data_IF_969344471951
#
_entry.id   IF_969344471951
#
_cell.length_a   1.000
_cell.length_b   1.000
_cell.length_c   1.000
_cell.angle_alpha   90.00
_cell.angle_beta   90.00
_cell.angle_gamma   90.00
#
_symmetry.space_group_name_H-M   'P 1'
#
loop_
_entity.id
_entity.type
_entity.pdbx_description
1 polymer ?
#
# COMPACT_ATOMS: atom_id res chain seq x y z
N UNK A 1 60.08 -14.17 -30.91
CA UNK A 1 60.29 -15.30 -30.25
C UNK A 1 59.95 -16.22 -29.95
N UNK A 2 58.14 -16.98 -30.87
CA UNK A 2 58.27 -18.15 -31.26
C UNK A 2 57.83 -18.79 -30.18
N UNK A 3 56.71 -19.92 -30.36
CA UNK A 3 55.77 -20.15 -31.48
C UNK A 3 55.19 -20.79 -30.44
N UNK A 4 53.44 -21.10 -31.20
CA UNK A 4 53.21 -22.37 -32.27
C UNK A 4 52.91 -23.36 -31.63
N UNK A 5 51.37 -23.62 -31.90
CA UNK A 5 51.58 -25.17 -31.82
C UNK A 5 49.80 -25.50 -31.72
N UNK A 6 48.64 -25.54 -32.49
CA UNK A 6 48.06 -26.20 -33.34
C UNK A 6 47.83 -27.74 -33.21
N UNK A 7 45.94 -27.59 -32.94
CA UNK A 7 45.78 -29.13 -33.19
C UNK A 7 45.69 -29.88 -33.99
N UNK A 8 45.44 -31.69 -33.84
CA UNK A 8 44.23 -31.71 -34.80
C UNK A 8 42.95 -32.49 -34.34
N UNK A 9 42.19 -32.29 -34.90
CA UNK A 9 41.13 -33.12 -35.39
C UNK A 9 41.03 -34.68 -35.10
N UNK A 10 40.06 -35.36 -35.04
CA UNK A 10 39.63 -36.94 -36.21
C UNK A 10 38.61 -37.37 -35.29
N UNK A 11 37.70 -38.61 -35.38
CA UNK A 11 36.93 -38.39 -36.51
C UNK A 11 36.37 -40.27 -36.50
N UNK A 12 34.57 -39.85 -36.78
CA UNK A 12 33.78 -40.90 -37.25
C UNK A 12 33.91 -42.58 -36.44
N UNK A 13 32.51 -42.81 -35.96
CA UNK A 13 31.88 -43.86 -35.78
C UNK A 13 31.91 -45.58 -36.38
N UNK A 14 31.32 -46.42 -36.23
CA UNK A 14 29.89 -46.25 -36.75
C UNK A 14 29.11 -47.45 -35.79
N UNK A 15 27.79 -47.27 -36.23
CA UNK A 15 26.45 -48.10 -36.05
C UNK A 15 26.89 -49.67 -35.61
N UNK A 16 26.08 -50.12 -35.21
CA UNK A 16 25.48 -51.15 -35.48
C UNK A 16 24.14 -51.97 -34.71
N UNK A 17 23.09 -52.43 -35.17
CA UNK A 17 21.74 -53.09 -35.70
C UNK A 17 21.31 -53.92 -34.49
N UNK A 18 20.08 -53.88 -33.87
CA UNK A 18 19.25 -55.20 -33.79
C UNK A 18 19.48 -56.34 -33.11
N UNK A 19 18.33 -56.25 -31.72
CA UNK A 19 17.72 -57.69 -31.88
C UNK A 19 16.65 -57.10 -31.23
N UNK A 20 15.39 -57.85 -31.39
CA UNK A 20 14.26 -57.84 -31.25
C UNK A 20 13.51 -58.85 -29.98
N UNK A 21 12.26 -58.73 -29.11
CA UNK A 21 12.01 -59.41 -28.42
C UNK A 21 11.71 -59.29 -27.13
N UNK A 22 10.50 -59.07 -26.70
CA UNK A 22 9.60 -59.49 -25.49
C UNK A 22 8.79 -58.55 -25.35
N UNK A 23 7.59 -58.26 -25.66
CA UNK A 23 6.25 -57.78 -24.96
C UNK A 23 6.69 -58.38 -23.26
N UNK A 24 6.34 -57.31 -22.60
CA UNK A 24 5.53 -57.45 -21.40
C UNK A 24 4.74 -56.30 -20.98
N UNK A 25 3.45 -56.52 -20.61
CA UNK A 25 1.69 -55.94 -20.34
C UNK A 25 2.45 -54.69 -19.57
N UNK A 26 2.02 -53.29 -19.85
CA UNK A 26 2.41 -52.18 -18.87
C UNK A 26 1.32 -52.67 -17.61
N UNK A 27 1.92 -53.19 -16.62
CA UNK A 27 1.23 -53.01 -14.69
C UNK A 27 0.64 -51.70 -14.61
N UNK A 28 -0.84 -51.40 -13.63
CA UNK A 28 -1.53 -50.23 -13.55
C UNK A 28 -1.10 -49.13 -13.07
N UNK A 29 -1.02 -48.17 -14.32
CA UNK A 29 -0.40 -46.57 -13.62
C UNK A 29 -0.85 -46.19 -12.34
N UNK A 30 -0.35 -46.02 -11.37
CA UNK A 30 -0.17 -45.16 -10.28
C UNK A 30 -0.43 -44.03 -10.50
N UNK A 31 -2.09 -43.64 -10.24
CA UNK A 31 -2.70 -42.16 -9.74
C UNK A 31 -1.48 -40.80 -10.29
N UNK A 32 -1.02 -40.96 -10.85
CA UNK A 32 -0.02 -39.27 -10.72
C UNK A 32 -1.16 -38.21 -10.34
N UNK A 33 -1.04 -37.47 -9.12
CA UNK A 33 -1.69 -36.53 -8.26
C UNK A 33 -1.28 -35.87 -9.44
N UNK A 34 -1.86 -34.97 -10.29
CA UNK A 34 -1.36 -33.55 -11.14
C UNK A 34 -1.69 -32.48 -9.97
N UNK A 35 -0.64 -32.39 -9.72
CA UNK A 35 -0.48 -31.25 -8.77
C UNK A 35 -0.95 -30.33 -9.76
N UNK A 36 -2.14 -29.56 -9.70
CA UNK A 36 -2.81 -28.26 -10.02
C UNK A 36 -1.85 -27.53 -9.36
N UNK A 37 -0.54 -26.92 -9.73
CA UNK A 37 -0.37 -25.78 -9.73
C UNK A 37 -1.18 -24.62 -9.63
N UNK A 38 -1.72 -24.47 -8.91
CA UNK A 38 -2.34 -23.02 -8.94
C UNK A 38 -1.63 -21.96 -8.84
N UNK A 39 -1.27 -21.38 -10.21
CA UNK A 39 -0.75 -20.03 -10.37
C UNK A 39 -2.05 -19.32 -10.24
N UNK A 40 -2.52 -18.80 -8.76
CA UNK A 40 -2.68 -17.62 -8.21
C UNK A 40 -2.10 -16.56 -9.11
N UNK A 41 -3.08 -15.95 -9.77
CA UNK A 41 -2.92 -15.18 -10.54
C UNK A 41 -2.37 -13.52 -9.94
N UNK A 42 -0.98 -13.27 -9.59
CA UNK A 42 -0.15 -12.66 -8.80
C UNK A 42 -1.23 -11.11 -8.61
N UNK A 43 -1.73 -10.83 -9.99
CA UNK A 43 -2.71 -9.66 -10.11
C UNK A 43 -3.83 -9.61 -9.35
N UNK A 44 -4.54 -10.57 -8.85
CA UNK A 44 -5.23 -10.78 -7.68
C UNK A 44 -5.37 -10.28 -6.34
N UNK A 45 -3.98 -9.84 -5.67
CA UNK A 45 -3.65 -9.27 -4.64
C UNK A 45 -3.88 -8.09 -4.61
N UNK A 46 -4.49 -6.89 -5.59
CA UNK A 46 -4.22 -5.78 -5.36
C UNK A 46 -5.85 -4.98 -5.13
N UNK A 47 -6.34 -4.79 -4.25
CA UNK A 47 -7.96 -3.93 -3.72
C UNK A 47 -7.75 -2.07 -4.39
N UNK A 48 -8.10 -2.50 -5.45
CA UNK A 48 -8.30 -1.62 -6.40
C UNK A 48 -9.56 -0.58 -5.60
N UNK A 49 -8.99 0.85 -6.35
CA UNK A 49 -10.03 2.31 -6.24
C UNK A 49 -10.76 2.03 -7.49
N UNK A 50 -12.18 2.45 -7.69
CA UNK A 50 -12.84 3.46 -8.74
C UNK A 50 -12.45 4.89 -8.10
N UNK A 51 -11.53 5.63 -8.92
CA UNK A 51 -11.61 7.06 -8.69
C UNK A 51 -12.07 7.73 -9.89
N UNK A 52 -12.43 6.74 -10.75
CA UNK A 52 -12.40 7.29 -12.25
C UNK A 52 -11.48 7.36 -13.51
N UNK A 53 -11.96 7.69 -14.76
CA UNK A 53 -11.21 7.72 -15.59
C UNK A 53 -9.56 8.74 -15.36
N UNK A 54 -8.68 7.96 -16.29
CA UNK A 54 -7.37 8.43 -16.56
C UNK A 54 -6.54 8.36 -15.28
N UNK A 55 -7.04 7.78 -13.92
CA UNK A 55 -6.35 7.01 -12.92
C UNK A 55 -6.12 5.60 -12.69
N UNK A 56 -5.01 4.97 -11.89
CA UNK A 56 -5.19 3.70 -11.41
C UNK A 56 -4.97 3.87 -10.00
N UNK A 57 -5.88 3.71 -9.17
CA UNK A 57 -5.15 3.34 -7.55
C UNK A 57 -5.61 1.96 -6.81
N UNK A 58 -4.85 2.07 -6.22
CA UNK A 58 -4.86 0.65 -5.23
C UNK A 58 -4.05 0.44 -4.04
N UNK A 59 -4.25 -0.35 -2.94
CA UNK A 59 -3.45 -1.04 -1.71
C UNK A 59 -3.09 -2.63 -2.96
N UNK A 60 -1.67 -3.03 -2.36
CA UNK A 60 -1.37 -4.22 -2.17
C UNK A 60 -1.85 -4.63 -0.84
N UNK A 61 -2.37 -6.02 -1.41
CA UNK A 61 -2.45 -7.28 0.02
C UNK A 61 -0.84 -7.39 0.41
N UNK A 62 -0.90 -8.60 1.03
CA UNK A 62 0.35 -9.47 1.99
C UNK A 62 1.04 -9.79 0.68
N UNK A 63 1.65 -9.45 0.70
CA UNK A 63 3.17 -10.38 -0.44
C UNK A 63 2.46 -10.33 -2.04
N UNK A 64 1.86 -9.40 -2.05
CA UNK A 64 1.92 -8.76 -3.28
C UNK A 64 2.40 -8.45 -4.41
N UNK A 65 3.10 -8.39 -5.57
CA UNK A 65 4.06 -7.62 -6.74
C UNK A 65 3.40 -6.67 -7.32
N UNK A 66 3.98 -5.76 -7.06
CA UNK A 66 4.07 -4.46 -7.99
C UNK A 66 4.01 -4.88 -9.24
N UNK A 67 3.01 -4.10 -10.21
CA UNK A 67 2.81 -4.58 -11.51
C UNK A 67 4.02 -3.57 -12.58
N UNK A 68 4.62 -2.56 -12.09
CA UNK A 68 5.05 -1.62 -12.69
C UNK A 68 5.93 -0.62 -10.95
N UNK A 69 7.32 -0.39 -11.62
CA UNK A 69 8.20 0.37 -10.61
C UNK A 69 6.95 1.66 -10.32
N UNK A 70 7.15 2.21 -9.18
CA UNK A 70 6.62 2.71 -7.93
C UNK A 70 7.35 3.64 -7.02
N UNK A 71 7.24 5.00 -7.38
CA UNK A 71 7.84 5.94 -6.10
C UNK A 71 7.52 6.02 -4.96
N UNK A 72 8.67 5.60 -4.26
CA UNK A 72 8.38 5.46 -2.25
C UNK A 72 9.19 6.52 -1.25
N UNK A 73 8.60 6.84 -0.96
CA UNK A 73 9.23 7.61 0.32
C UNK A 73 9.98 7.03 1.30
N UNK A 74 10.84 7.87 2.17
CA UNK A 74 11.20 7.75 2.73
C UNK A 74 10.48 7.72 4.70
N UNK A 75 9.28 7.52 5.26
CA UNK A 75 8.46 7.90 5.88
C UNK A 75 9.15 7.92 6.95
N UNK A 76 8.49 9.16 8.29
CA UNK A 76 9.03 9.44 8.79
C UNK A 76 8.15 10.10 10.09
N UNK A 77 7.02 9.87 9.72
CA UNK A 77 5.53 10.38 10.50
C UNK A 77 5.19 11.43 10.84
N UNK A 78 5.98 12.31 10.03
CA UNK A 78 5.81 13.93 9.81
C UNK A 78 4.81 14.31 8.82
N UNK A 79 5.24 15.77 8.15
CA UNK A 79 4.30 15.90 7.49
C UNK A 79 4.68 16.79 6.03
N UNK A 80 6.13 16.20 5.83
CA UNK A 80 6.83 17.03 4.47
C UNK A 80 6.37 16.40 3.55
N UNK A 81 5.79 17.05 2.35
CA UNK A 81 5.57 17.00 0.92
C UNK A 81 6.12 17.33 0.01
N UNK A 82 6.66 15.99 -0.65
CA UNK A 82 7.56 16.30 -2.33
C UNK A 82 6.54 16.18 -3.64
N UNK A 83 7.05 16.58 -4.78
CA UNK A 83 6.42 16.78 -5.98
C UNK A 83 7.85 15.91 -6.33
N UNK A 84 6.68 15.25 -7.15
CA UNK A 84 7.77 13.95 -7.97
C UNK A 84 7.59 14.02 -9.58
N UNK A 85 8.75 14.58 -10.10
CA UNK A 85 8.51 14.95 -11.68
C UNK A 85 9.36 13.96 -12.58
N UNK A 86 10.44 13.17 -12.32
CA UNK A 86 11.34 11.82 -12.45
C UNK A 86 10.60 10.62 -11.72
N UNK A 87 10.11 9.79 -13.20
CA UNK A 87 9.65 8.16 -13.05
C UNK A 87 10.95 7.77 -12.23
N UNK A 88 11.88 7.88 -12.02
CA UNK A 88 13.00 6.99 -11.37
C UNK A 88 13.86 7.70 -10.36
N UNK A 89 12.96 8.66 -9.53
CA UNK A 89 13.28 9.27 -8.26
C UNK A 89 13.78 8.49 -7.10
N UNK A 90 14.40 8.55 -6.83
CA UNK A 90 14.94 7.21 -5.65
C UNK A 90 14.56 7.17 -4.30
N UNK A 91 14.26 6.53 -3.58
CA UNK A 91 13.89 6.57 -1.75
C UNK A 91 14.33 7.32 -1.12
N UNK A 92 16.01 7.18 -1.29
CA UNK A 92 17.21 8.20 -0.20
C UNK A 92 16.47 9.87 -0.97
N UNK A 93 16.36 10.12 -1.99
CA UNK A 93 16.28 11.42 -2.55
C UNK A 93 14.73 11.61 -1.65
N UNK A 94 14.17 11.26 -1.50
CA UNK A 94 12.99 11.36 -0.60
C UNK A 94 12.87 11.09 1.36
N UNK A 95 14.34 11.08 1.99
CA UNK A 95 14.77 11.01 3.43
C UNK A 95 13.40 11.93 3.59
N UNK A 96 12.87 11.41 4.86
CA UNK A 96 11.57 12.34 5.81
C UNK A 96 10.44 12.98 4.78
N UNK A 97 9.88 12.34 3.67
CA UNK A 97 8.60 12.52 2.86
C UNK A 97 7.80 11.68 3.44
N UNK A 98 6.58 12.35 3.81
CA UNK A 98 5.35 11.30 4.21
C UNK A 98 4.14 11.80 3.61
N UNK A 99 3.95 12.32 2.36
CA UNK A 99 3.38 12.91 0.82
C UNK A 99 4.37 13.18 -0.11
N UNK A 100 3.66 12.33 -1.37
CA UNK A 100 4.44 12.68 -2.43
C UNK A 100 2.87 12.89 -3.32
N UNK A 101 3.33 13.94 -4.38
CA UNK A 101 2.03 14.31 -5.32
C UNK A 101 3.22 14.50 -6.40
N UNK A 102 2.17 14.74 -7.70
CA UNK A 102 2.45 14.71 -9.29
C UNK A 102 1.24 14.80 -10.19
N UNK A 103 1.57 15.46 -11.45
CA UNK A 103 0.73 15.64 -12.44
C UNK A 103 1.31 14.94 -13.91
N UNK A 104 2.27 14.27 -13.44
CA UNK A 104 2.78 13.99 -14.67
C UNK A 104 2.38 12.16 -14.85
N UNK A 105 2.11 12.21 -16.45
CA UNK A 105 1.38 11.07 -16.58
C UNK A 105 2.29 9.66 -16.90
N UNK A 106 1.99 8.60 -16.62
CA UNK A 106 2.84 7.64 -16.50
C UNK A 106 3.64 7.32 -14.94
N UNK A 107 3.68 8.43 -14.09
CA UNK A 107 4.12 8.81 -12.80
C UNK A 107 3.88 7.60 -11.95
N UNK A 108 4.11 6.57 -11.52
CA UNK A 108 3.57 6.22 -10.04
C UNK A 108 3.91 6.49 -8.44
N UNK A 109 3.38 7.00 -7.86
CA UNK A 109 3.15 6.91 -6.59
C UNK A 109 2.85 6.65 -5.43
N UNK A 110 3.73 6.72 -4.18
CA UNK A 110 2.81 5.27 -3.21
C UNK A 110 3.42 6.07 -1.68
N UNK A 111 2.76 5.68 -0.62
CA UNK A 111 3.01 5.31 0.75
C UNK A 111 2.96 4.32 1.20
N UNK A 112 4.06 3.92 2.23
CA UNK A 112 3.91 2.29 2.89
C UNK A 112 3.27 2.04 4.11
N UNK A 113 2.20 1.29 4.50
CA UNK A 113 1.62 1.58 5.48
C UNK A 113 1.49 0.01 6.04
N UNK A 114 1.53 0.25 7.48
CA UNK A 114 1.06 -1.03 8.25
C UNK A 114 0.07 -0.31 9.87
N UNK A 115 -0.92 -0.36 9.79
CA UNK A 115 -2.08 0.36 10.92
C UNK A 115 -2.37 2.36 10.33
N UNK A 116 -1.20 2.59 9.80
CA UNK A 116 -1.20 3.67 9.69
C UNK A 116 -2.17 4.26 8.14
N UNK A 117 -2.87 5.24 8.27
CA UNK A 117 -4.09 5.97 7.03
C UNK A 117 -3.40 5.89 6.05
N UNK A 118 -3.62 5.33 4.84
CA UNK A 118 -3.36 6.32 3.46
C UNK A 118 -4.34 6.61 2.56
N UNK A 119 -4.08 7.80 2.66
CA UNK A 119 -5.18 8.77 1.80
C UNK A 119 -4.31 8.87 0.09
N UNK A 120 -4.92 8.64 -0.62
CA UNK A 120 -4.92 9.01 -2.00
C UNK A 120 -5.88 10.04 -2.70
N UNK A 121 -5.28 10.89 -3.45
CA UNK A 121 -6.39 11.61 -3.76
C UNK A 121 -5.86 12.11 -5.52
N UNK A 122 -7.16 12.19 -5.95
CA UNK A 122 -7.04 12.34 -7.81
C UNK A 122 -7.78 13.98 -7.85
N UNK A 123 -7.45 14.69 -8.70
CA UNK A 123 -7.71 15.86 -9.23
C UNK A 123 -8.38 14.96 -10.90
N UNK A 124 -9.17 15.83 -11.26
CA UNK A 124 -9.84 14.58 -12.57
C UNK A 124 -9.40 15.94 -13.64
N UNK A 125 -9.73 17.04 -12.63
CA UNK A 125 -9.80 18.89 -14.03
C UNK A 125 -8.24 19.10 -14.64
N UNK A 126 -7.05 18.97 -13.01
CA UNK A 126 -6.04 18.99 -13.61
C UNK A 126 -4.72 17.99 -13.66
N UNK A 127 -5.25 16.78 -13.80
CA UNK A 127 -4.71 15.41 -13.95
C UNK A 127 -3.68 15.57 -12.61
N UNK A 128 -3.55 15.64 -11.63
CA UNK A 128 -2.73 15.47 -10.45
C UNK A 128 -3.42 14.33 -9.61
N UNK A 129 -2.30 14.44 -8.98
CA UNK A 129 -2.45 13.31 -7.97
C UNK A 129 -1.47 13.20 -6.57
N UNK A 130 -2.28 12.62 -5.45
CA UNK A 130 -1.27 12.18 -4.10
C UNK A 130 -1.27 10.86 -3.32
N UNK A 131 -0.10 10.51 -2.94
CA UNK A 131 -0.28 9.85 -1.79
C UNK A 131 0.17 10.21 -0.87
N UNK A 132 -0.59 10.13 0.40
CA UNK A 132 -0.20 10.97 1.91
C UNK A 132 -0.33 9.51 2.62
N UNK A 133 0.84 9.37 3.71
CA UNK A 133 1.25 8.60 4.62
C UNK A 133 0.67 9.28 6.21
N UNK A 134 -0.99 9.36 6.32
CA UNK A 134 -1.64 9.78 7.35
C UNK A 134 -1.48 8.68 8.77
N UNK A 135 -0.40 8.33 9.51
CA UNK A 135 -0.20 7.81 10.81
C UNK A 135 -1.03 9.28 11.58
N UNK A 136 -1.15 8.53 13.15
CA UNK A 136 -1.40 9.49 14.17
C UNK A 136 -0.92 10.97 13.90
N UNK A 137 0.28 10.67 14.14
CA UNK A 137 1.17 12.16 14.47
C UNK A 137 0.77 13.04 12.79
N UNK A 138 0.68 12.28 11.80
CA UNK A 138 0.78 13.23 10.83
C UNK A 138 -0.88 13.96 10.54
N UNK A 139 -1.42 13.06 11.12
CA UNK A 139 -2.96 13.27 11.01
C UNK A 139 -3.46 14.64 11.93
N UNK A 140 -2.61 14.47 13.01
CA UNK A 140 -3.17 15.59 14.13
C UNK A 140 -2.23 16.82 13.84
N UNK A 141 -0.81 16.85 12.55
CA UNK A 141 -0.48 18.23 12.14
C UNK A 141 -1.12 18.47 10.78
N UNK A 142 -2.08 17.69 10.65
CA UNK A 142 -3.17 17.87 9.18
C UNK A 142 -2.57 17.76 7.68
N UNK A 143 -1.59 16.61 8.25
CA UNK A 143 -0.46 16.28 6.13
C UNK A 143 -1.52 16.27 4.97
N UNK A 144 -3.12 15.53 5.16
CA UNK A 144 -3.76 15.73 3.71
C UNK A 144 -4.31 17.12 3.77
N UNK A 145 -4.50 17.62 4.54
CA UNK A 145 -4.92 19.40 4.21
C UNK A 145 -3.57 20.21 3.75
N UNK A 146 -2.55 19.72 4.14
CA UNK A 146 -1.58 20.65 3.45
C UNK A 146 -1.16 20.46 2.36
N UNK A 147 -0.71 18.79 2.28
CA UNK A 147 -1.13 18.01 0.73
C UNK A 147 -2.00 19.14 -0.07
N UNK A 148 -2.90 19.25 0.11
CA UNK A 148 -4.60 19.93 -0.82
C UNK A 148 -3.80 20.92 -1.05
N UNK A 149 -3.25 21.64 -0.14
CA UNK A 149 -2.88 23.21 -0.46
C UNK A 149 -1.84 23.55 -1.64
N UNK A 150 -0.38 22.25 -1.11
CA UNK A 150 0.37 22.70 -1.87
C UNK A 150 -0.28 21.47 -3.58
N UNK A 151 -1.32 21.01 -3.67
CA UNK A 151 -1.62 20.61 -4.83
C UNK A 151 -2.47 21.86 -5.43
N UNK A 152 -3.20 22.77 -4.38
CA UNK A 152 -3.97 24.29 -4.73
C UNK A 152 -2.84 25.00 -5.45
N UNK A 153 -1.84 25.17 -4.91
CA UNK A 153 -0.65 26.31 -5.37
C UNK A 153 0.15 25.81 -6.25
N UNK A 154 0.72 24.43 -6.86
CA UNK A 154 1.07 24.04 -7.69
C UNK A 154 0.19 24.08 -8.90
N UNK A 155 -0.70 23.12 -8.82
CA UNK A 155 -1.55 22.41 -10.10
C UNK A 155 -2.90 23.09 -10.38
N UNK A 156 -3.24 24.36 -9.25
CA UNK A 156 -4.81 24.93 -9.74
C UNK A 156 -5.62 24.18 -8.72
N UNK A 157 -5.76 23.20 -8.32
CA UNK A 157 -6.30 21.77 -7.88
C UNK A 157 -7.73 22.68 -6.86
N UNK A 158 -8.44 22.56 -7.54
CA UNK A 158 -9.96 22.76 -6.85
C UNK A 158 -10.57 21.90 -5.36
N UNK A 159 -10.49 21.63 -4.29
CA UNK A 159 -10.81 20.90 -3.67
C UNK A 159 -12.38 20.41 -3.34
N UNK A 160 -12.83 21.24 -3.98
CA UNK A 160 -14.27 20.45 -4.08
C UNK A 160 -14.98 19.36 -5.12
N UNK A 161 -13.45 19.41 -6.30
CA UNK A 161 -13.08 18.67 -7.37
C UNK A 161 -12.75 17.18 -7.07
N UNK A 162 -12.09 17.46 -5.78
CA UNK A 162 -11.10 15.98 -5.32
C UNK A 162 -11.93 15.05 -5.57
N UNK A 163 -11.44 13.75 -6.04
CA UNK A 163 -11.15 12.62 -5.36
C UNK A 163 -10.70 11.98 -4.19
N UNK A 164 -10.97 11.23 -3.22
CA UNK A 164 -10.03 10.78 -2.65
C UNK A 164 -10.24 9.21 -1.94
N UNK A 165 -9.76 8.75 -1.33
CA UNK A 165 -9.58 7.31 -1.21
C UNK A 165 -8.88 7.36 0.53
N UNK A 166 -9.84 6.99 1.51
CA UNK A 166 -8.87 6.48 2.19
C UNK A 166 -8.70 4.71 2.26
N UNK A 167 -7.86 4.46 2.80
CA UNK A 167 -7.29 3.17 2.22
C UNK A 167 -7.23 2.05 3.52
N UNK A 168 -6.92 1.04 3.94
CA UNK A 168 -6.65 0.14 4.57
C UNK A 168 -6.05 0.65 6.15
N UNK A 169 -6.05 1.05 7.00
CA UNK A 169 -5.39 1.01 8.09
C UNK A 169 -6.03 0.31 9.37
N UNK A 170 -5.27 0.76 10.26
CA UNK A 170 -5.74 0.16 11.83
C UNK A 170 -7.25 0.79 12.36
N UNK A 171 -8.20 -0.17 12.49
CA UNK A 171 -9.54 0.59 12.60
C UNK A 171 -10.22 0.97 14.00
N UNK A 172 -10.81 1.54 14.63
CA UNK A 172 -11.20 2.17 15.86
C UNK A 172 -11.52 1.50 17.28
N UNK A 173 -12.05 -0.09 16.33
CA UNK A 173 -11.97 -1.01 17.60
C UNK A 173 -10.35 -1.37 18.04
N UNK A 174 -9.45 -1.61 17.65
CA UNK A 174 -8.10 -2.02 17.36
C UNK A 174 -7.13 -0.83 18.10
N UNK A 175 -7.42 0.66 17.08
CA UNK A 175 -6.30 1.33 17.71
C UNK A 175 -6.65 1.86 19.13
N UNK A 176 -6.44 1.45 20.07
CA UNK A 176 -6.39 1.66 21.14
C UNK A 176 -5.12 2.48 21.26
N UNK A 177 -5.34 3.43 22.23
CA UNK A 177 -4.50 4.51 22.54
C UNK A 177 -4.28 4.75 23.59
N UNK A 178 -2.98 5.56 24.09
CA UNK A 178 -2.76 6.31 25.49
C UNK A 178 -3.56 7.88 25.73
N UNK A 179 -3.63 8.54 26.95
CA UNK A 179 -4.25 9.87 27.00
C UNK A 179 -3.53 10.80 26.50
N UNK A 180 -2.25 10.83 25.89
CA UNK A 180 -1.39 11.89 25.64
C UNK A 180 -1.70 12.01 23.74
N UNK A 181 -2.23 10.42 23.05
CA UNK A 181 -2.31 10.73 21.88
C UNK A 181 -3.77 11.63 22.00
N UNK A 182 -5.24 10.84 22.80
CA UNK A 182 -6.33 11.76 22.88
C UNK A 182 -6.12 13.61 23.20
N UNK A 183 -4.92 13.77 23.97
CA UNK A 183 -5.09 14.93 24.24
C UNK A 183 -4.40 15.80 23.06
N UNK A 184 -3.50 15.12 22.22
CA UNK A 184 -2.92 15.23 21.50
C UNK A 184 -3.60 15.97 19.97
N UNK A 185 -5.26 15.41 19.64
CA UNK A 185 -5.94 15.40 18.80
C UNK A 185 -6.87 16.41 19.34
N UNK A 186 -7.50 16.51 20.51
CA UNK A 186 -7.95 17.74 21.51
C UNK A 186 -8.09 18.58 21.25
N UNK A 187 -6.56 19.10 21.51
CA UNK A 187 -5.58 20.46 21.35
C UNK A 187 -5.28 20.79 19.71
N UNK A 188 -5.18 19.31 18.85
CA UNK A 188 -5.36 20.06 17.24
C UNK A 188 -7.03 20.83 16.84
N UNK A 189 -7.74 20.19 17.84
CA UNK A 189 -9.21 20.70 17.53
C UNK A 189 -9.99 20.17 16.48
N UNK A 190 -10.15 18.43 16.81
CA UNK A 190 -10.12 17.43 16.26
C UNK A 190 -11.79 17.24 17.18
N UNK A 191 -13.11 16.47 15.99
CA UNK A 191 -14.34 16.34 16.78
C UNK A 191 -14.13 15.31 18.11
N UNK A 192 -13.73 15.53 19.37
CA UNK A 192 -13.30 14.17 20.13
C UNK A 192 -14.63 13.15 19.88
N UNK A 193 -15.93 14.27 20.15
CA UNK A 193 -17.02 13.97 20.40
C UNK A 193 -17.61 12.24 19.25
N UNK A 194 -16.81 12.66 18.07
CA UNK A 194 -17.24 11.69 16.68
C UNK A 194 -15.76 10.82 16.36
N UNK A 195 -15.00 11.23 16.95
CA UNK A 195 -13.26 10.25 16.77
C UNK A 195 -12.82 9.43 18.09
N UNK A 196 -13.64 9.87 19.18
CA UNK A 196 -13.01 8.96 20.53
C UNK A 196 -14.09 8.43 21.16
N UNK A 197 -13.16 7.02 21.11
CA UNK A 197 -14.52 5.94 22.37
C UNK A 197 -13.55 5.65 23.39
N UNK A 198 -14.57 5.67 24.51
CA UNK A 198 -14.13 5.40 26.31
C UNK A 198 -14.76 3.99 26.16
N UNK A 199 -13.65 3.00 25.63
CA UNK A 199 -14.19 2.03 26.54
C UNK A 199 -14.27 1.06 27.52
N UNK A 200 -14.37 1.79 28.82
CA UNK A 200 -13.93 1.73 30.42
C UNK A 200 -12.54 1.55 30.34
N UNK A 201 -12.34 0.82 31.33
CA UNK A 201 -10.72 0.42 32.04
C UNK A 201 -10.66 -0.39 31.17
N UNK A 202 -8.93 -0.83 30.79
CA UNK A 202 -8.53 -1.75 29.95
C UNK A 202 -8.48 -3.09 30.79
N UNK A 203 -9.06 -3.91 29.79
CA UNK A 203 -9.32 -5.62 30.34
C UNK A 203 -9.05 -6.51 29.41
N UNK A 204 -7.41 -6.31 29.03
CA UNK A 204 -7.49 -7.00 27.50
C UNK A 204 -7.43 -8.77 27.81
N UNK A 205 -7.74 -9.50 27.22
CA UNK A 205 -8.00 -10.79 26.61
C UNK A 205 -7.31 -11.55 25.77
N UNK A 206 -7.53 -12.69 25.95
CA UNK A 206 -6.58 -13.66 25.03
C UNK A 206 -7.07 -13.18 23.13
N UNK A 207 -8.49 -13.20 23.98
CA UNK A 207 -8.94 -13.08 22.49
C UNK A 207 -9.70 -11.75 21.84
N UNK A 208 -9.17 -10.08 23.13
CA UNK A 208 -9.09 -9.29 22.49
C UNK A 208 -8.53 -8.30 23.23
N UNK A 209 -6.87 -8.40 22.95
CA UNK A 209 -6.13 -7.70 23.65
C UNK A 209 -6.04 -5.81 23.76
N UNK A 210 -7.41 -5.28 22.76
CA UNK A 210 -7.32 -4.13 22.97
C UNK A 210 -8.46 -3.74 24.17
N UNK A 211 -9.10 -4.73 24.88
CA UNK A 211 -10.21 -4.33 25.34
C UNK A 211 -10.22 -3.21 26.49
N UNK A 212 -11.32 -2.10 26.10
CA UNK A 212 -11.52 -0.88 27.47
C UNK A 212 -10.00 -0.34 26.42
N UNK A 213 -10.00 0.93 27.67
CA UNK A 213 -9.15 2.27 27.60
C UNK A 213 -10.18 3.17 26.41
N UNK A 214 -8.80 4.11 25.72
CA UNK A 214 -9.38 5.09 25.36
C UNK A 214 -9.08 4.25 23.19
N UNK A 215 -9.95 4.60 22.82
CA UNK A 215 -9.54 4.09 21.20
C UNK A 215 -9.86 5.49 20.22
N UNK A 216 -9.38 5.90 18.81
CA UNK A 216 -9.40 6.36 18.09
C UNK A 216 -9.35 6.31 16.44
N UNK A 217 -10.82 6.40 15.66
CA UNK A 217 -11.56 6.73 14.76
C UNK A 217 -10.66 7.08 13.97
N UNK A 218 -9.47 6.88 13.46
CA UNK A 218 -8.08 7.58 12.72
C UNK A 218 -9.27 7.42 10.83
N UNK A 219 -9.88 6.98 10.76
CA UNK A 219 -10.50 7.15 9.38
C UNK A 219 -11.50 8.18 9.69
N UNK A 220 -12.48 8.41 10.31
CA UNK A 220 -13.42 9.31 10.52
C UNK A 220 -12.49 11.00 11.13
N UNK A 221 -11.05 10.87 11.99
CA UNK A 221 -10.40 11.65 11.53
C UNK A 221 -9.91 12.14 10.40
N UNK A 222 -9.14 11.71 9.51
CA UNK A 222 -8.98 11.77 8.21
C UNK A 222 -10.07 12.17 7.12
N UNK A 223 -11.35 11.48 7.34
CA UNK A 223 -12.62 12.23 6.43
C UNK A 223 -12.81 13.29 7.02
N UNK A 224 -12.57 13.76 8.12
CA UNK A 224 -12.95 15.06 8.50
C UNK A 224 -11.91 16.06 8.45
N UNK A 225 -10.56 15.64 8.17
CA UNK A 225 -10.08 16.78 7.89
C UNK A 225 -10.12 17.31 6.56
N UNK A 226 -10.56 15.84 5.01
CA UNK A 226 -11.08 15.92 3.70
C UNK A 226 -11.82 16.75 3.95
N UNK A 227 -12.85 16.65 4.35
CA UNK A 227 -14.21 17.28 4.50
C UNK A 227 -13.95 18.86 4.83
N UNK A 228 -12.86 19.07 5.78
CA UNK A 228 -12.19 20.67 6.32
C UNK A 228 -11.69 21.41 5.15
N UNK A 229 -10.72 20.69 4.18
CA UNK A 229 -10.38 21.17 2.64
C UNK A 229 -11.22 21.42 1.91
N UNK A 230 -12.21 21.01 2.27
CA UNK A 230 -13.50 21.28 0.89
C UNK A 230 -13.73 20.34 -0.09
N UNK A 231 -13.20 18.79 0.33
CA UNK A 231 -13.83 17.52 -1.04
C UNK A 231 -15.38 17.16 -0.08
N UNK A 232 -15.96 16.99 -1.20
CA UNK A 232 -17.34 16.70 -1.17
C UNK A 232 -16.99 15.11 -0.37
N UNK A 233 -18.08 15.00 0.61
CA UNK A 233 -18.39 13.58 1.07
C UNK A 233 -18.28 12.74 -0.16
N UNK A 234 -19.67 13.07 -0.80
CA UNK A 234 -19.50 11.91 -2.02
C UNK A 234 -18.56 11.58 -2.64
N UNK A 235 -17.49 12.53 -2.84
CA UNK A 235 -15.81 12.03 -3.46
C UNK A 235 -15.23 11.22 -2.59
N UNK A 236 -15.55 11.26 -1.44
CA UNK A 236 -14.61 10.74 -0.40
C UNK A 236 -15.08 8.90 -0.14
N UNK A 237 -14.15 7.71 -0.61
CA UNK A 237 -14.09 6.48 -0.28
C UNK A 237 -13.51 6.34 0.82
N UNK A 238 -14.14 5.13 1.67
CA UNK A 238 -12.92 4.90 2.85
C UNK A 238 -13.49 3.04 2.58
N UNK A 239 -12.10 2.89 2.87
CA UNK A 239 -12.08 1.31 2.54
C UNK A 239 -12.77 0.47 3.39
N UNK A 240 -12.96 1.08 4.45
CA UNK A 240 -13.27 0.43 6.09
C UNK A 240 -13.02 -0.82 6.63
N UNK A 241 -11.63 -1.44 5.93
CA UNK A 241 -10.69 -2.60 6.07
C UNK A 241 -9.60 -2.08 7.21
N UNK A 242 -10.20 -3.16 8.75
CA UNK A 242 -8.90 -2.74 9.70
C UNK A 242 -7.95 -4.03 9.01
N UNK A 243 -6.52 -2.98 9.11
CA UNK A 243 -5.39 -4.02 8.81
C UNK A 243 -5.02 -5.25 9.84
N UNK A 244 -5.50 -4.89 11.58
CA UNK A 244 -5.71 -5.86 12.76
C UNK A 244 -6.00 -6.70 12.39
N UNK A 245 -7.30 -6.77 11.84
CA UNK A 245 -8.52 -7.63 11.89
C UNK A 245 -8.23 -8.60 10.90
N UNK A 246 -8.11 -8.17 9.93
CA UNK A 246 -7.65 -8.48 8.07
C UNK A 246 -6.24 -9.16 8.32
N UNK A 247 -5.48 -9.33 9.43
CA UNK A 247 -3.98 -9.59 9.13
C UNK A 247 -3.41 -10.90 8.49
N UNK A 248 -4.14 -11.84 8.26
CA UNK A 248 -4.27 -12.98 6.52
C UNK A 248 -4.24 -11.71 5.78
N UNK A 249 -4.56 -10.95 5.50
CA UNK A 249 -4.40 -10.15 3.66
C UNK A 249 -3.72 -8.66 4.22
N UNK A 250 -3.65 -8.23 5.23
CA UNK A 250 -3.07 -7.23 5.43
C UNK A 250 -1.47 -7.19 6.65
N UNK A 251 -0.69 -5.80 5.92
CA UNK A 251 0.28 -6.14 7.54
C UNK A 251 -0.46 -5.61 8.23
N UNK A 252 0.31 -6.00 9.92
CA UNK A 252 -0.41 -4.90 10.73
C UNK A 252 1.27 -4.80 12.00
N UNK A 253 1.01 -3.68 12.07
CA UNK A 253 2.62 -3.33 13.41
C UNK A 253 2.16 -3.20 14.43
N UNK A 254 0.61 -3.13 14.90
CA UNK A 254 0.34 -2.94 15.82
C UNK A 254 0.37 -5.09 16.70
N UNK A 255 0.26 -5.67 15.46
CA UNK A 255 -0.28 -7.08 15.67
C UNK A 255 1.20 -7.86 15.61
N UNK A 256 2.26 -7.73 14.26
CA UNK A 256 3.29 -8.62 14.30
C UNK A 256 4.25 -7.69 14.50
N UNK A 257 4.91 -6.22 15.29
CA UNK A 257 5.29 -5.67 15.19
C UNK A 257 5.86 -5.01 13.96
N UNK A 258 7.06 -3.84 14.74
CA UNK A 258 6.99 -2.98 13.70
C UNK A 258 8.11 -3.49 12.55
N UNK A 259 8.55 -4.79 12.46
CA UNK A 259 9.42 -5.53 11.55
C UNK A 259 8.98 -5.84 10.70
N UNK A 260 7.11 -6.25 10.91
CA UNK A 260 6.60 -6.56 9.57
C UNK A 260 6.75 -6.11 8.26
N UNK A 261 6.21 -6.29 7.43
CA UNK A 261 5.84 -6.01 5.79
C UNK A 261 4.82 -4.87 5.80
N UNK A 262 4.89 -4.02 4.76
CA UNK A 262 4.28 -3.05 4.42
C UNK A 262 3.41 -3.16 2.82
N UNK A 263 2.04 -2.77 3.52
CA UNK A 263 1.41 -2.39 2.29
C UNK A 263 1.92 -0.98 1.51
N UNK A 264 1.56 -1.55 0.26
CA UNK A 264 1.95 -0.38 -0.72
C UNK A 264 0.85 0.12 -1.57
N UNK A 265 0.58 1.72 -1.23
CA UNK A 265 -0.76 2.25 -1.39
C UNK A 265 -0.41 3.33 -2.47
N UNK A 266 -0.65 2.84 -3.56
CA UNK A 266 0.05 3.42 -4.82
C UNK A 266 -1.35 4.33 -5.73
N UNK A 267 -0.91 5.18 -6.53
CA UNK A 267 -1.72 5.75 -7.31
C UNK A 267 -1.14 6.17 -8.48
N UNK A 268 -1.80 6.56 -9.78
CA UNK A 268 -0.83 6.66 -10.98
C UNK A 268 -1.69 7.06 -12.03
N UNK A 269 -1.30 8.71 -12.87
CA UNK A 269 -1.98 9.10 -13.66
C UNK A 269 -1.81 7.86 -15.13
N UNK A 270 -2.74 7.81 -15.56
CA UNK A 270 -2.34 6.89 -16.97
C UNK A 270 -2.99 7.62 -18.05
#
# INVERSE_FOLDING_TARGET
MSNWGQTPFALFAPFAQINTGAQKEPSPLCPCVTAFVYFCNMSDRLLKYDMGAGVEAFSTERDAELPYYVVQPHQVHGCVIREVIDPMTTRDELEGVDALITNVPGVAISVRTADCIPVLLYDPVHKAIAAVHAGWRGTVQRISNKTIEVMQQLYGTDAHKLRAVIGPGIGPESFQVGQEVADAFAQAGFPMEQILQDCGPKRPTEQNPMQGGLHIDLWKANRWLLEQAGVKNSNIQVAGICTYRNNDRFYSARREGTKCGRIINCIKLL
#
